data_IF_968988506892
#
_entry.id   IF_968988506892
#
_cell.length_a   1.000
_cell.length_b   1.000
_cell.length_c   1.000
_cell.angle_alpha   90.00
_cell.angle_beta   90.00
_cell.angle_gamma   90.00
#
_symmetry.space_group_name_H-M   'P 1'
#
loop_
_entity.id
_entity.type
_entity.pdbx_description
1 polymer ?
#
# COMPACT_ATOMS: atom_id res chain seq x y z
N UNK A 1 13.07 -16.54 -3.60
CA UNK A 1 12.24 -15.63 -2.72
C UNK A 1 12.29 -14.40 -3.26
N UNK A 2 10.71 -14.02 -4.04
CA UNK A 2 10.55 -12.26 -4.44
C UNK A 2 10.37 -11.24 -3.10
N UNK A 3 10.80 -10.07 -3.28
CA UNK A 3 9.63 -9.13 -1.92
C UNK A 3 9.97 -7.82 -3.20
N UNK A 4 8.62 -7.46 -2.90
CA UNK A 4 8.10 -6.28 -3.43
C UNK A 4 8.45 -5.15 -2.55
N UNK A 5 9.28 -4.01 -2.74
CA UNK A 5 9.49 -2.70 -2.29
C UNK A 5 8.32 -1.62 -2.96
N UNK A 6 7.43 -1.26 -2.34
CA UNK A 6 6.49 0.16 -2.79
C UNK A 6 6.63 0.99 -1.72
N UNK A 7 6.43 2.14 -2.04
CA UNK A 7 6.41 3.54 -1.21
C UNK A 7 5.92 4.63 -1.70
N UNK A 8 5.54 5.81 -1.30
CA UNK A 8 5.03 6.82 -1.50
C UNK A 8 3.90 6.93 -2.52
N UNK A 9 3.20 5.69 -2.29
CA UNK A 9 1.52 5.77 -3.14
C UNK A 9 0.94 6.93 -2.94
N UNK A 10 1.05 7.75 -1.86
CA UNK A 10 -0.14 8.91 -2.26
C UNK A 10 -1.53 8.29 -2.33
N UNK A 11 -2.24 7.23 -1.89
CA UNK A 11 -3.50 7.37 -2.28
C UNK A 11 -3.44 6.23 -4.03
N UNK A 12 -2.91 6.22 -4.66
CA UNK A 12 -2.11 6.08 -6.12
C UNK A 12 -1.69 4.43 -6.00
N UNK A 13 -1.93 4.02 -5.22
CA UNK A 13 -1.96 2.15 -4.74
C UNK A 13 -2.79 1.62 -5.42
N UNK A 14 -4.05 1.78 -6.44
CA UNK A 14 -4.85 1.16 -7.05
C UNK A 14 -4.29 1.04 -8.63
N UNK A 15 -3.14 2.17 -8.67
CA UNK A 15 -2.45 1.71 -9.90
C UNK A 15 -1.34 0.96 -10.41
N UNK A 16 -1.08 0.44 -9.04
CA UNK A 16 0.03 -0.57 -9.07
C UNK A 16 -0.14 -1.70 -9.91
N UNK A 17 0.69 -2.00 -10.62
CA UNK A 17 0.61 -3.71 -11.44
C UNK A 17 1.36 -4.27 -10.21
N UNK A 18 0.33 -5.52 -9.72
CA UNK A 18 1.20 -6.65 -8.54
C UNK A 18 1.64 -7.63 -9.08
N UNK A 19 3.34 -7.55 -8.81
CA UNK A 19 4.43 -8.88 -9.65
C UNK A 19 3.75 -9.71 -8.20
N UNK A 20 4.28 -11.08 -9.40
CA UNK A 20 4.34 -12.31 -8.54
C UNK A 20 5.42 -12.32 -7.83
N UNK A 21 5.22 -12.47 -6.54
CA UNK A 21 6.04 -12.12 -5.05
C UNK A 21 5.81 -12.68 -4.09
N UNK A 22 6.67 -12.88 -3.17
CA UNK A 22 6.57 -13.69 -1.74
C UNK A 22 6.12 -12.69 -0.25
N UNK A 23 6.81 -11.29 -0.44
CA UNK A 23 6.57 -10.38 0.34
C UNK A 23 6.08 -8.98 -0.26
N UNK A 24 5.54 -8.35 0.28
CA UNK A 24 5.54 -7.11 -0.05
C UNK A 24 5.78 -5.94 1.35
N UNK A 25 6.25 -5.58 0.99
CA UNK A 25 7.26 -4.11 2.12
C UNK A 25 6.40 -2.61 1.51
N UNK A 26 6.02 -2.21 2.34
CA UNK A 26 5.45 -0.36 1.80
C UNK A 26 6.42 0.45 3.05
N UNK A 27 7.01 1.58 2.15
CA UNK A 27 8.08 1.66 3.32
C UNK A 27 7.68 3.22 3.70
N UNK A 28 6.56 3.64 3.79
CA UNK A 28 5.74 5.17 4.42
C UNK A 28 4.99 5.73 2.96
N UNK A 29 4.37 6.80 3.92
CA UNK A 29 3.84 7.58 2.53
C UNK A 29 2.49 7.35 1.55
N UNK A 30 2.21 6.30 2.16
CA UNK A 30 0.64 5.55 1.85
C UNK A 30 -0.70 6.58 1.27
N UNK A 31 -0.59 8.12 1.91
CA UNK A 31 -1.22 8.50 2.37
C UNK A 31 -0.79 10.33 1.62
N UNK A 32 -1.76 10.97 1.31
CA UNK A 32 -1.27 12.53 0.83
C UNK A 32 -1.04 13.23 1.89
N UNK A 33 -2.18 13.21 3.51
CA UNK A 33 -2.03 14.21 4.33
C UNK A 33 -1.12 14.15 5.47
N UNK A 34 -0.73 14.96 6.21
CA UNK A 34 0.33 14.57 7.02
C UNK A 34 -0.74 14.69 8.48
N UNK A 35 -1.84 15.54 8.41
CA UNK A 35 -3.27 15.71 8.94
C UNK A 35 -3.96 14.27 9.38
N UNK A 36 -4.18 14.18 10.77
CA UNK A 36 -4.74 12.74 10.89
C UNK A 36 -5.82 12.38 10.40
N UNK A 37 -6.82 13.05 10.71
CA UNK A 37 -8.29 13.17 10.08
C UNK A 37 -8.58 13.43 8.62
N UNK A 38 -7.36 14.15 7.92
CA UNK A 38 -7.62 14.00 6.29
C UNK A 38 -6.61 12.67 5.48
N UNK A 39 -5.75 12.16 6.78
CA UNK A 39 -5.57 10.88 6.45
C UNK A 39 -5.89 9.83 6.59
N UNK A 40 -6.48 9.40 7.44
CA UNK A 40 -7.31 8.16 7.63
C UNK A 40 -8.11 7.75 6.58
N UNK A 41 -9.02 8.24 5.97
CA UNK A 41 -9.99 8.20 4.84
C UNK A 41 -8.89 7.09 3.78
N UNK A 42 -7.92 8.14 3.70
CA UNK A 42 -6.77 7.59 2.81
C UNK A 42 -6.28 6.50 3.04
N UNK A 43 -5.71 6.22 4.39
CA UNK A 43 -4.81 5.19 4.91
C UNK A 43 -5.89 3.90 5.01
N UNK A 44 -6.82 4.19 5.58
CA UNK A 44 -7.62 3.10 5.45
C UNK A 44 -8.07 2.28 3.75
N UNK A 45 -7.96 2.69 3.13
CA UNK A 45 -8.34 2.49 1.71
C UNK A 45 -7.17 1.74 1.59
N UNK A 46 -5.62 2.44 1.87
CA UNK A 46 -4.93 1.92 1.24
C UNK A 46 -4.33 0.84 2.03
N UNK A 47 -4.87 0.21 3.17
CA UNK A 47 -5.03 -0.89 4.41
C UNK A 47 -6.21 -1.89 3.91
N UNK A 48 -7.08 -1.48 3.04
CA UNK A 48 -7.81 -2.15 2.62
C UNK A 48 -7.48 -2.97 1.08
N UNK A 49 -6.96 -2.19 0.35
CA UNK A 49 -6.23 -2.85 -0.71
C UNK A 49 -4.94 -3.65 -0.30
N UNK A 50 -4.36 -3.50 0.60
CA UNK A 50 -2.91 -4.20 0.79
C UNK A 50 -3.23 -5.51 1.70
N UNK A 51 -4.04 -5.40 2.36
CA UNK A 51 -4.85 -6.64 2.81
C UNK A 51 -5.25 -7.70 2.05
N UNK A 52 -5.99 -7.24 0.54
CA UNK A 52 -6.84 -7.80 -0.21
C UNK A 52 -5.58 -8.41 -1.44
N UNK A 53 -4.56 -7.93 -1.48
CA UNK A 53 -3.24 -8.56 -2.02
C UNK A 53 -3.18 -9.82 -1.95
N UNK A 54 -3.36 -10.94 -3.58
CA UNK A 54 -3.04 -11.97 -3.07
C UNK A 54 -1.54 -12.32 -3.07
N UNK A 55 -1.26 -12.59 -2.04
CA UNK A 55 0.54 -12.70 -1.70
C UNK A 55 0.52 -13.63 -0.62
N UNK A 56 0.44 -14.91 -1.10
CA UNK A 56 0.96 -16.43 -0.23
C UNK A 56 1.53 -15.98 1.23
N UNK A 57 0.81 -16.24 2.61
CA UNK A 57 1.02 -16.11 3.34
C UNK A 57 1.86 -17.77 4.24
#
# INVERSE_FOLDING_TARGET
>A
MKIWFISDTHNEHLGLQVPEVHLVIHCGDESTHGNAWMNEPEARRFFDWYADLDIAT
#
